data_IF_175983425356
#
_entry.id   IF_175983425356
#
_cell.length_a   1.000
_cell.length_b   1.000
_cell.length_c   1.000
_cell.angle_alpha   90.00
_cell.angle_beta   90.00
_cell.angle_gamma   90.00
#
_symmetry.space_group_name_H-M   'P 1'
#
loop_
_entity.id
_entity.type
_entity.pdbx_description
1 polymer ?
#
# COMPACT_ATOMS: atom_id res chain seq x y z
N UNK A 1 -16.24 -32.20 -12.85
CA UNK A 1 -15.36 -31.85 -13.33
C UNK A 1 -14.92 -30.14 -12.60
N UNK A 2 -14.57 -30.00 -11.28
CA UNK A 2 -14.20 -28.76 -10.58
C UNK A 2 -12.34 -28.52 -11.47
N UNK A 3 -12.72 -27.51 -12.39
CA UNK A 3 -11.57 -27.13 -12.52
C UNK A 3 -10.54 -25.80 -11.63
N UNK A 4 -9.42 -26.43 -11.49
CA UNK A 4 -8.89 -26.18 -10.55
C UNK A 4 -8.29 -24.84 -10.83
N UNK A 5 -8.71 -23.78 -10.22
CA UNK A 5 -7.89 -22.45 -9.94
C UNK A 5 -6.83 -22.60 -10.30
N UNK A 6 -5.59 -22.06 -11.08
CA UNK A 6 -4.40 -21.89 -10.64
C UNK A 6 -4.46 -20.66 -10.14
N UNK A 7 -3.04 -20.98 -9.43
CA UNK A 7 -2.61 -19.94 -8.13
C UNK A 7 -2.09 -19.19 -9.03
N UNK A 8 -2.38 -17.58 -9.32
CA UNK A 8 -1.46 -16.41 -10.22
C UNK A 8 -0.17 -16.57 -9.90
N UNK A 9 0.63 -16.78 -10.57
CA UNK A 9 2.22 -16.54 -10.78
C UNK A 9 2.87 -15.48 -10.30
N UNK A 10 1.79 -14.02 -10.16
CA UNK A 10 1.88 -12.93 -10.32
C UNK A 10 2.75 -11.98 -8.54
N UNK A 11 1.72 -13.05 -8.05
CA UNK A 11 1.46 -12.15 -6.33
C UNK A 11 3.12 -12.85 -5.54
N UNK A 12 3.55 -12.25 -5.07
CA UNK A 12 5.04 -12.06 -4.26
C UNK A 12 4.70 -13.37 -3.13
N UNK A 13 5.04 -14.69 -3.77
CA UNK A 13 5.58 -15.57 -2.37
C UNK A 13 6.35 -14.95 -1.20
N UNK A 14 6.04 -15.56 -0.30
CA UNK A 14 7.05 -15.22 0.80
C UNK A 14 8.41 -15.78 0.90
N UNK A 15 8.64 -16.97 -0.48
CA UNK A 15 10.08 -17.15 -0.77
C UNK A 15 10.74 -16.32 -1.76
N UNK A 16 9.80 -15.30 -2.72
CA UNK A 16 10.46 -14.43 -3.27
C UNK A 16 10.98 -12.91 -3.13
N UNK A 17 10.87 -12.78 -1.98
CA UNK A 17 11.72 -11.82 -0.79
C UNK A 17 13.19 -12.21 -0.96
N UNK A 18 14.07 -11.06 -1.26
CA UNK A 18 15.26 -11.37 -1.45
C UNK A 18 15.87 -11.71 0.45
N UNK A 19 16.08 -12.87 0.64
CA UNK A 19 16.74 -13.21 2.10
C UNK A 19 18.29 -12.41 2.07
N UNK A 20 17.60 -11.44 3.25
CA UNK A 20 18.38 -10.45 3.85
C UNK A 20 19.18 -10.98 4.78
N UNK A 21 19.59 -12.49 4.75
CA UNK A 21 20.38 -12.84 5.77
C UNK A 21 22.17 -12.57 4.96
N UNK A 22 22.35 -12.22 4.02
CA UNK A 22 23.82 -12.21 3.69
C UNK A 22 24.12 -10.74 3.50
N UNK A 23 23.51 -9.52 3.94
CA UNK A 23 24.52 -8.38 4.31
C UNK A 23 25.98 -8.19 5.92
N UNK A 24 26.85 -8.73 6.08
CA UNK A 24 28.11 -9.16 6.54
C UNK A 24 28.37 -7.14 7.06
N UNK A 25 27.54 -7.08 7.95
CA UNK A 25 27.79 -5.76 8.69
C UNK A 25 29.12 -5.52 9.13
N UNK A 26 30.35 -5.05 9.25
CA UNK A 26 31.60 -5.22 9.94
C UNK A 26 31.11 -3.53 10.96
N UNK A 27 31.28 -4.02 11.95
CA UNK A 27 30.75 -4.09 13.68
C UNK A 27 31.95 -2.53 13.57
N UNK A 28 30.56 -1.71 13.77
CA UNK A 28 31.08 -0.31 14.22
C UNK A 28 30.44 0.13 15.29
N UNK A 29 31.59 0.09 16.89
CA UNK A 29 30.73 0.66 18.02
C UNK A 29 30.62 1.75 17.60
N UNK A 30 28.66 2.05 17.95
CA UNK A 30 29.02 3.69 19.19
C UNK A 30 27.36 2.93 19.59
N UNK A 31 28.17 3.44 21.08
CA UNK A 31 27.15 3.57 22.43
C UNK A 31 25.84 4.31 21.47
N UNK A 32 24.52 3.42 21.30
CA UNK A 32 23.92 3.97 21.40
C UNK A 32 23.00 3.05 23.00
N UNK A 33 22.59 4.52 23.69
CA UNK A 33 21.88 4.11 25.05
C UNK A 33 20.80 3.47 25.11
N UNK A 34 21.02 2.09 25.56
CA UNK A 34 19.59 1.63 25.92
C UNK A 34 18.22 2.38 26.51
N UNK A 35 17.99 3.06 25.91
CA UNK A 35 16.09 3.30 26.26
C UNK A 35 15.98 2.34 27.34
N UNK A 36 15.81 1.49 28.53
CA UNK A 36 15.31 1.15 29.41
C UNK A 36 13.24 1.74 29.33
N UNK A 37 12.60 0.87 28.56
CA UNK A 37 10.75 1.21 28.55
C UNK A 37 11.00 0.67 30.01
N UNK A 38 10.53 1.90 31.16
CA UNK A 38 10.10 0.91 32.28
C UNK A 38 8.59 0.72 32.33
N UNK A 39 8.45 -0.63 31.76
CA UNK A 39 7.34 -0.57 31.90
C UNK A 39 6.57 -0.65 33.22
N UNK A 40 5.74 0.13 33.25
CA UNK A 40 5.04 0.21 34.67
C UNK A 40 3.53 -0.74 35.28
N UNK A 41 4.87 -1.58 35.92
CA UNK A 41 3.27 -2.87 36.55
C UNK A 41 3.24 -2.43 37.55
N UNK A 42 1.95 -2.15 37.92
CA UNK A 42 1.27 -1.60 39.34
C UNK A 42 1.65 -2.77 39.82
N UNK A 43 2.90 -2.52 40.89
CA UNK A 43 3.11 -3.39 42.12
C UNK A 43 2.78 -3.22 43.28
N UNK A 44 1.47 -3.77 43.42
CA UNK A 44 1.24 -4.36 44.82
C UNK A 44 1.91 -4.93 45.31
N UNK A 45 3.65 -4.46 45.82
CA UNK A 45 4.20 -5.09 46.51
C UNK A 45 3.75 -5.98 48.42
N UNK A 46 3.33 -6.94 48.55
CA UNK A 46 3.50 -7.23 49.84
C UNK A 46 4.91 -7.92 50.02
N UNK A 47 5.92 -7.39 50.86
CA UNK A 47 6.85 -7.95 51.16
C UNK A 47 6.69 -9.32 52.00
N UNK A 48 6.72 -10.02 51.88
CA UNK A 48 6.93 -11.48 53.11
C UNK A 48 8.20 -11.98 53.18
N UNK A 49 9.25 -10.94 53.47
CA UNK A 49 10.52 -11.76 54.46
C UNK A 49 10.01 -12.54 55.23
N UNK A 50 9.67 -14.01 55.50
CA UNK A 50 10.01 -14.97 56.47
C UNK A 50 11.03 -15.27 56.45
N UNK A 51 12.17 -15.04 57.45
CA UNK A 51 13.54 -15.75 57.67
C UNK A 51 12.79 -17.03 58.31
N UNK A 52 12.90 -18.40 58.14
CA UNK A 52 12.71 -19.48 58.66
C UNK A 52 14.17 -19.94 58.78
N UNK A 53 15.00 -20.18 59.63
CA UNK A 53 15.98 -21.11 59.99
C UNK A 53 15.63 -22.31 60.40
N UNK A 54 16.49 -23.08 59.53
CA UNK A 54 16.10 -24.57 60.38
C UNK A 54 15.27 -25.39 59.68
N UNK A 55 15.55 -25.83 58.34
CA UNK A 55 14.44 -27.16 58.01
C UNK A 55 15.55 -28.24 57.46
N UNK A 56 15.08 -29.29 57.57
CA UNK A 56 15.93 -30.67 57.11
C UNK A 56 15.95 -30.44 55.28
N UNK A 57 16.81 -30.90 54.62
CA UNK A 57 17.65 -30.77 53.62
C UNK A 57 16.13 -31.89 52.79
N UNK A 58 15.23 -30.87 52.52
CA UNK A 58 14.14 -31.00 51.22
C UNK A 58 14.66 -31.50 49.89
N UNK A 59 14.89 -32.76 49.36
CA UNK A 59 15.62 -32.55 48.18
C UNK A 59 15.04 -31.20 46.88
N UNK A 60 15.96 -29.92 46.83
CA UNK A 60 15.32 -29.03 45.89
C UNK A 60 14.18 -29.61 44.80
N UNK A 61 13.42 -29.52 44.85
CA UNK A 61 12.00 -29.15 44.17
C UNK A 61 12.73 -28.97 42.75
N UNK A 62 12.95 -29.21 41.77
CA UNK A 62 12.96 -28.63 40.28
C UNK A 62 11.64 -29.13 39.35
N UNK A 63 11.98 -28.09 38.81
CA UNK A 63 10.71 -27.56 37.64
C UNK A 63 9.30 -27.01 37.92
N UNK A 64 8.37 -26.86 37.55
CA UNK A 64 7.10 -26.26 37.92
C UNK A 64 6.47 -26.35 39.40
N UNK A 65 6.69 -25.09 40.09
CA UNK A 65 6.11 -25.20 41.21
C UNK A 65 4.80 -24.77 41.68
N UNK A 66 3.68 -24.86 42.55
CA UNK A 66 2.42 -23.62 42.79
C UNK A 66 3.14 -23.26 44.25
N UNK A 67 3.21 -22.05 44.34
CA UNK A 67 3.64 -21.52 45.71
C UNK A 67 2.60 -20.19 45.86
N UNK A 68 1.92 -20.81 46.72
CA UNK A 68 0.81 -19.46 47.01
C UNK A 68 -0.26 -20.15 45.83
N UNK A 69 -0.90 -18.94 45.20
CA UNK A 69 -1.03 -18.51 43.65
C UNK A 69 -0.71 -18.39 42.57
N UNK A 70 0.32 -18.44 42.73
CA UNK A 70 1.87 -18.17 41.76
C UNK A 70 2.32 -19.57 41.44
N UNK A 71 2.27 -19.52 40.14
CA UNK A 71 3.37 -20.74 39.16
C UNK A 71 4.66 -20.37 39.12
N UNK A 72 6.08 -21.13 39.44
CA UNK A 72 7.09 -20.54 39.35
C UNK A 72 7.69 -21.83 38.82
N UNK A 73 8.87 -21.51 38.51
CA UNK A 73 10.00 -22.71 38.17
C UNK A 73 11.45 -22.42 38.62
N UNK A 74 11.87 -23.79 38.89
CA UNK A 74 13.03 -24.12 39.53
C UNK A 74 13.94 -24.81 39.12
N UNK A 75 15.40 -24.52 38.95
CA UNK A 75 16.20 -24.95 37.82
C UNK A 75 16.54 -26.71 38.55
N UNK A 76 17.51 -27.10 38.08
CA UNK A 76 18.20 -28.67 38.28
C UNK A 76 19.09 -28.13 39.59
N UNK A 77 19.35 -27.14 39.91
CA UNK A 77 20.08 -26.57 40.91
C UNK A 77 19.34 -26.60 42.38
N UNK A 78 17.96 -26.18 42.09
CA UNK A 78 17.26 -25.35 42.86
C UNK A 78 16.94 -24.25 43.04
N UNK A 79 17.69 -23.37 42.14
CA UNK A 79 17.63 -21.69 42.23
C UNK A 79 15.83 -21.77 41.25
N UNK A 80 15.36 -20.42 41.40
CA UNK A 80 14.33 -19.65 40.92
C UNK A 80 14.73 -18.85 39.97
N UNK A 81 14.22 -19.73 39.17
CA UNK A 81 13.91 -19.00 37.42
C UNK A 81 13.65 -17.57 37.28
N UNK A 82 14.56 -16.76 36.35
CA UNK A 82 13.97 -15.75 36.29
C UNK A 82 14.08 -15.11 34.91
N UNK A 83 13.46 -14.12 34.35
CA UNK A 83 13.79 -13.70 32.96
C UNK A 83 13.86 -14.26 31.83
N UNK A 84 13.01 -16.01 32.00
CA UNK A 84 13.15 -16.58 31.35
C UNK A 84 12.39 -17.64 30.58
N UNK A 85 12.34 -18.33 29.43
CA UNK A 85 11.07 -18.74 28.76
C UNK A 85 11.32 -20.24 29.20
N UNK A 86 10.14 -21.06 29.77
CA UNK A 86 9.69 -22.43 30.44
C UNK A 86 9.06 -22.74 29.79
N UNK A 87 8.57 -24.51 29.34
CA UNK A 87 7.46 -24.77 28.56
C UNK A 87 6.78 -25.73 29.83
N UNK A 88 5.74 -25.26 29.42
CA UNK A 88 4.69 -26.18 30.03
C UNK A 88 4.23 -26.78 29.31
N UNK A 89 3.89 -28.25 29.80
CA UNK A 89 2.44 -28.95 28.57
C UNK A 89 3.14 -28.85 27.06
N UNK A 90 2.32 -28.14 26.70
CA UNK A 90 2.65 -27.73 24.67
C UNK A 90 2.64 -26.21 24.86
N UNK A 91 2.86 -25.74 26.21
CA UNK A 91 3.06 -24.19 25.94
C UNK A 91 3.78 -23.41 26.53
N UNK A 92 4.60 -22.49 25.94
CA UNK A 92 5.64 -21.66 26.56
C UNK A 92 5.10 -20.40 27.36
N UNK A 93 5.76 -20.23 29.00
CA UNK A 93 5.59 -18.91 29.65
C UNK A 93 6.89 -18.73 29.22
N UNK A 94 6.48 -17.13 30.15
CA UNK A 94 7.59 -16.63 30.55
C UNK A 94 7.95 -15.89 31.99
N UNK A 95 8.83 -16.20 32.60
CA UNK A 95 9.19 -15.88 33.91
C UNK A 95 9.79 -14.60 34.15
N UNK A 96 9.07 -13.58 34.78
CA UNK A 96 9.93 -12.82 34.81
C UNK A 96 10.88 -12.16 35.95
N UNK A 97 11.55 -11.04 36.75
CA UNK A 97 12.18 -11.03 37.49
C UNK A 97 11.53 -11.26 38.53
N UNK A 98 10.81 -11.93 39.21
CA UNK A 98 9.99 -11.92 40.43
C UNK A 98 9.71 -13.78 40.36
N UNK A 99 10.14 -14.71 38.94
CA UNK A 99 10.11 -16.18 38.40
C UNK A 99 8.70 -16.21 38.31
N UNK A 100 7.76 -15.44 38.46
CA UNK A 100 6.93 -15.68 37.81
C UNK A 100 6.20 -15.41 36.68
N UNK A 101 5.10 -16.32 36.48
CA UNK A 101 4.58 -16.01 34.75
C UNK A 101 4.05 -14.65 34.73
N UNK A 102 4.49 -13.50 33.16
CA UNK A 102 3.90 -12.78 33.16
C UNK A 102 2.71 -12.99 32.09
N UNK A 103 2.02 -12.15 32.19
CA UNK A 103 0.53 -12.11 31.61
C UNK A 103 0.21 -10.92 30.90
N UNK A 104 -0.44 -11.27 29.53
CA UNK A 104 -0.57 -9.88 28.97
C UNK A 104 0.24 -8.83 28.24
N UNK A 105 1.78 -9.28 27.97
CA UNK A 105 2.66 -8.65 27.97
C UNK A 105 3.37 -8.93 26.83
N UNK A 106 3.85 -7.98 25.79
CA UNK A 106 4.66 -8.24 25.06
C UNK A 106 6.59 -8.26 25.39
N UNK A 107 6.87 -9.64 25.29
CA UNK A 107 8.38 -10.14 25.61
C UNK A 107 8.95 -10.55 24.41
N UNK A 108 10.27 -8.87 24.19
CA UNK A 108 10.75 -8.78 22.89
C UNK A 108 10.00 -8.94 22.09
N UNK A 109 10.36 -9.73 20.77
CA UNK A 109 9.73 -10.45 19.49
C UNK A 109 8.12 -11.51 19.98
N UNK A 110 7.82 -11.38 21.21
CA UNK A 110 6.70 -12.52 21.70
C UNK A 110 5.56 -11.87 22.24
N UNK A 111 4.51 -12.54 22.72
CA UNK A 111 3.67 -12.06 23.45
C UNK A 111 2.93 -12.84 24.45
N UNK A 112 2.83 -12.55 25.25
CA UNK A 112 1.87 -14.00 26.03
C UNK A 112 0.50 -13.17 26.63
N UNK A 113 -0.61 -14.14 26.82
CA UNK A 113 -1.77 -14.11 26.60
C UNK A 113 -1.90 -13.46 28.30
N UNK A 114 -3.46 -13.35 28.43
CA UNK A 114 -3.98 -13.62 30.38
C UNK A 114 -3.95 -14.96 30.63
N UNK A 115 -3.50 -15.41 30.17
CA UNK A 115 -3.19 -16.58 31.04
C UNK A 115 -1.49 -17.29 31.33
N UNK A 116 -0.78 -16.08 30.28
CA UNK A 116 0.92 -16.16 30.02
C UNK A 116 1.30 -17.34 29.29
N UNK A 117 0.46 -17.83 28.53
CA UNK A 117 0.90 -18.96 27.20
C UNK A 117 1.57 -17.97 26.01
N UNK A 118 2.34 -18.36 25.73
CA UNK A 118 3.27 -17.66 24.52
C UNK A 118 2.10 -17.73 23.20
N UNK A 119 1.85 -16.89 22.69
CA UNK A 119 0.98 -16.43 21.33
C UNK A 119 1.43 -17.09 20.17
N UNK A 120 0.81 -17.60 19.39
CA UNK A 120 1.68 -18.20 17.71
C UNK A 120 0.37 -18.46 17.02
N UNK A 121 0.94 -18.03 15.74
CA UNK A 121 0.09 -18.40 14.74
C UNK A 121 -1.50 -17.62 14.87
N UNK A 122 -1.48 -16.47 15.24
CA UNK A 122 -2.47 -15.77 15.82
C UNK A 122 -2.10 -14.33 16.03
N UNK A 123 -3.18 -13.54 15.54
CA UNK A 123 -3.51 -11.89 15.66
C UNK A 123 -3.72 -11.34 16.83
N UNK A 124 -3.30 -10.02 17.61
CA UNK A 124 -3.05 -10.03 18.81
C UNK A 124 -3.19 -8.30 18.55
N UNK A 125 -4.19 -7.45 19.28
CA UNK A 125 -4.37 -5.86 19.15
C UNK A 125 -3.79 -5.31 20.42
N UNK A 126 -2.88 -5.03 20.38
CA UNK A 126 -2.06 -3.93 21.68
C UNK A 126 -2.69 -2.42 21.35
N UNK A 127 -2.24 -1.85 22.64
CA UNK A 127 -2.84 -0.11 22.70
C UNK A 127 -1.05 0.10 22.42
N UNK A 128 -1.19 1.15 21.47
CA UNK A 128 0.01 2.38 21.16
C UNK A 128 0.43 2.62 22.72
N UNK A 129 1.41 1.85 23.13
CA UNK A 129 2.67 2.77 24.06
C UNK A 129 3.72 3.88 23.73
N UNK A 130 3.67 3.86 22.34
CA UNK A 130 4.84 4.62 21.86
C UNK A 130 4.44 6.28 22.06
N UNK A 131 3.35 6.17 21.58
CA UNK A 131 2.53 7.88 21.49
C UNK A 131 1.09 7.65 21.73
N UNK A 132 0.89 7.24 22.86
CA UNK A 132 -0.40 7.40 23.33
C UNK A 132 -1.49 8.56 23.46
N UNK A 133 -0.87 9.87 23.24
CA UNK A 133 -1.64 10.75 23.16
C UNK A 133 -1.29 11.92 21.55
N UNK A 134 -1.19 11.33 20.62
CA UNK A 134 -0.73 11.44 19.43
C UNK A 134 -2.14 11.93 18.70
N UNK A 135 -2.63 12.90 18.38
CA UNK A 135 -3.60 12.66 17.21
C UNK A 135 -3.66 11.39 15.86
N UNK A 136 -2.27 11.79 15.55
CA UNK A 136 -1.62 11.41 14.54
C UNK A 136 -1.58 9.34 14.30
N UNK A 137 -1.42 9.02 14.96
CA UNK A 137 -1.09 7.38 15.73
C UNK A 137 -2.08 7.27 15.85
N UNK A 138 -2.50 5.87 15.69
CA UNK A 138 -3.49 4.62 16.23
C UNK A 138 -3.65 4.55 17.69
N UNK A 139 -4.59 4.31 18.12
CA UNK A 139 -4.59 4.36 19.70
C UNK A 139 -4.29 2.86 19.84
N UNK A 140 -4.16 1.78 18.97
CA UNK A 140 -3.69 0.65 18.86
C UNK A 140 -3.48 0.17 17.52
N UNK A 141 -2.16 -1.01 17.67
CA UNK A 141 -1.82 -1.41 16.69
C UNK A 141 -2.21 -3.27 16.23
N UNK A 142 -2.02 -3.67 15.57
CA UNK A 142 -2.40 -4.94 15.25
C UNK A 142 -0.99 -5.51 15.09
N UNK A 143 -1.00 -6.78 15.41
CA UNK A 143 0.19 -7.82 15.34
C UNK A 143 -0.07 -9.13 15.19
N UNK A 144 0.86 -9.62 14.02
CA UNK A 144 0.72 -11.12 13.85
C UNK A 144 1.98 -11.92 14.53
N UNK A 145 1.49 -12.74 15.60
CA UNK A 145 2.28 -13.77 16.08
C UNK A 145 2.35 -15.29 14.85
N UNK A 146 3.84 -15.23 14.22
CA UNK A 146 3.62 -16.86 13.71
C UNK A 146 3.70 -17.89 14.65
N UNK A 147 3.90 -19.01 13.50
CA UNK A 147 4.37 -20.45 14.16
C UNK A 147 4.75 -20.79 15.05
N UNK A 148 6.33 -19.63 15.30
CA UNK A 148 7.16 -19.82 15.94
C UNK A 148 7.02 -19.12 17.15
N UNK A 149 5.95 -18.19 17.50
CA UNK A 149 5.79 -17.41 18.68
C UNK A 149 6.43 -16.04 18.44
N UNK A 150 6.94 -15.63 17.02
CA UNK A 150 7.50 -14.58 16.77
C UNK A 150 6.61 -14.04 16.15
N UNK A 151 6.66 -12.24 16.48
CA UNK A 151 6.04 -11.55 15.56
C UNK A 151 6.30 -10.92 13.96
N UNK A 152 5.79 -10.87 13.35
CA UNK A 152 6.12 -10.87 12.00
C UNK A 152 6.49 -9.51 11.96
N UNK A 153 7.49 -9.16 11.37
CA UNK A 153 8.08 -7.97 11.13
C UNK A 153 8.76 -7.66 9.45
N UNK A 154 8.75 -6.00 8.87
CA UNK A 154 9.31 -6.25 7.65
C UNK A 154 9.03 -7.24 6.72
N UNK A 155 7.96 -7.99 6.29
CA UNK A 155 7.47 -8.88 5.81
C UNK A 155 6.26 -8.96 5.29
N UNK A 156 5.42 -9.34 4.29
CA UNK A 156 4.48 -10.00 3.52
C UNK A 156 3.80 -10.92 4.48
N UNK A 157 2.81 -11.82 5.34
CA UNK A 157 2.03 -12.51 5.34
C UNK A 157 0.84 -12.67 4.90
N UNK A 158 0.30 -13.89 4.41
CA UNK A 158 -0.73 -14.00 3.67
C UNK A 158 -1.31 -14.98 4.93
N UNK A 159 -2.48 -14.70 5.19
CA UNK A 159 -3.71 -15.25 5.94
C UNK A 159 -4.89 -15.06 5.55
N UNK A 160 -5.81 -16.09 5.46
CA UNK A 160 -6.87 -16.33 5.19
C UNK A 160 -7.24 -15.54 3.46
N UNK A 161 -5.88 -15.92 2.75
CA UNK A 161 -6.40 -15.65 1.16
C UNK A 161 -6.02 -14.58 0.89
N UNK A 162 -5.43 -13.73 2.22
CA UNK A 162 -5.28 -12.15 1.96
C UNK A 162 -3.74 -11.76 2.44
N UNK A 163 -3.67 -10.62 1.74
CA UNK A 163 -1.71 -9.86 1.98
C UNK A 163 -1.88 -9.38 2.67
N UNK A 164 -0.94 -9.18 4.19
CA UNK A 164 -1.06 -8.43 4.84
C UNK A 164 0.75 -7.63 4.89
N UNK A 165 1.14 -6.64 4.73
CA UNK A 165 2.56 -6.32 5.61
C UNK A 165 2.51 -5.81 6.97
N UNK A 166 3.63 -6.31 7.77
CA UNK A 166 3.75 -5.76 9.09
C UNK A 166 5.17 -4.75 8.39
N UNK A 167 5.43 -3.61 9.43
CA UNK A 167 6.66 -2.58 9.39
C UNK A 167 7.51 -2.92 10.55
N UNK A 168 8.50 -2.35 10.30
CA UNK A 168 9.92 -2.43 10.89
C UNK A 168 9.72 -2.67 12.50
N UNK A 169 8.69 -1.89 13.32
CA UNK A 169 7.91 -2.13 14.65
C UNK A 169 7.13 -3.63 14.30
N UNK A 170 6.61 -4.14 13.65
CA UNK A 170 6.06 -5.35 13.55
C UNK A 170 4.34 -5.03 13.53
N UNK A 171 3.98 -3.58 13.44
CA UNK A 171 2.47 -3.01 13.23
C UNK A 171 2.15 -3.23 12.02
N UNK A 172 0.93 -3.84 11.95
CA UNK A 172 0.11 -3.82 10.49
C UNK A 172 -0.04 -2.52 9.80
N UNK A 173 0.91 -2.60 8.41
CA UNK A 173 0.86 -1.55 7.81
C UNK A 173 -0.86 -1.23 7.39
N UNK A 174 -1.29 0.21 7.02
CA UNK A 174 -2.68 0.58 6.83
C UNK A 174 -2.61 1.64 5.80
N UNK A 175 -3.45 1.70 4.66
CA UNK A 175 -3.78 2.89 3.88
C UNK A 175 -2.44 2.65 2.89
N UNK A 176 -1.84 3.86 2.23
CA UNK A 176 -1.31 3.90 1.23
C UNK A 176 0.38 3.63 1.14
N UNK A 177 0.85 3.15 1.27
CA UNK A 177 1.90 2.90 2.04
C UNK A 177 3.13 1.92 0.84
N UNK A 178 4.53 2.67 1.02
CA UNK A 178 5.46 2.53 -0.11
C UNK A 178 6.51 1.68 0.90
N UNK A 179 6.85 0.23 -0.16
CA UNK A 179 7.34 -1.32 0.62
C UNK A 179 8.58 -1.24 -0.84
N UNK A 180 9.69 -1.54 -0.65
CA UNK A 180 10.35 -1.50 -1.01
C UNK A 180 10.56 -0.55 -3.06
N UNK A 181 9.95 0.26 -2.44
CA UNK A 181 9.86 1.22 -4.11
C UNK A 181 8.70 1.07 -5.16
N UNK A 182 7.72 0.22 -4.35
CA UNK A 182 6.12 -0.21 -4.69
C UNK A 182 5.20 0.60 -4.38
N UNK A 183 4.50 1.34 -4.02
CA UNK A 183 2.96 1.86 -3.31
C UNK A 183 1.74 0.61 -3.18
N UNK A 184 1.79 0.20 -2.46
CA UNK A 184 0.41 -0.57 -2.16
C UNK A 184 -0.58 0.35 -1.18
N UNK A 185 -1.91 -0.01 -1.34
CA UNK A 185 -3.00 0.13 -0.90
C UNK A 185 -3.66 -1.05 0.07
N UNK A 186 -3.41 -0.77 1.88
CA UNK A 186 -3.70 -1.95 2.69
C UNK A 186 -4.69 -1.41 3.72
N UNK A 187 -6.11 -1.16 2.92
CA UNK A 187 -7.08 -1.14 3.19
C UNK A 187 -6.96 -0.06 4.53
N UNK A 188 -8.04 0.19 5.74
CA UNK A 188 -7.83 0.71 6.52
C UNK A 188 -7.83 0.07 7.69
N UNK A 189 -7.18 0.68 8.89
CA UNK A 189 -6.91 0.31 10.54
C UNK A 189 -7.50 -1.10 11.09
N UNK A 190 -8.74 -1.20 10.93
CA UNK A 190 -9.66 -2.13 10.54
C UNK A 190 -9.32 -3.33 9.93
N UNK A 191 -9.12 -3.62 8.91
CA UNK A 191 -8.55 -4.41 7.48
C UNK A 191 -7.32 -4.26 7.40
N UNK A 192 -6.36 -3.76 6.92
CA UNK A 192 -4.96 -3.73 6.46
C UNK A 192 -4.40 -4.66 5.51
N UNK A 193 -5.73 -5.64 4.81
CA UNK A 193 -5.41 -6.23 4.15
C UNK A 193 -4.86 -5.65 2.12
N UNK A 194 -4.56 -6.21 1.34
CA UNK A 194 -3.63 -5.15 0.04
C UNK A 194 -4.76 -5.79 -0.62
N UNK A 195 -5.19 -4.91 -1.60
CA UNK A 195 -5.77 -4.05 -2.39
C UNK A 195 -5.43 -4.39 -3.75
N UNK A 196 -6.33 -4.83 -4.66
CA UNK A 196 -6.12 -4.23 -5.61
C UNK A 196 -7.21 -3.88 -6.72
N UNK A 197 -7.06 -3.48 -7.99
CA UNK A 197 -7.74 -2.91 -9.21
C UNK A 197 -7.82 -1.84 -8.72
N UNK A 198 -9.32 -0.82 -9.25
CA UNK A 198 -9.74 0.49 -9.10
C UNK A 198 -9.95 0.52 -7.59
N UNK A 199 -9.09 1.83 -7.16
CA UNK A 199 -10.03 2.52 -5.95
C UNK A 199 -9.68 4.08 -5.82
N UNK A 200 -10.67 4.41 -5.17
CA UNK A 200 -10.76 5.66 -4.75
C UNK A 200 -10.56 6.33 -4.04
N UNK A 201 -9.71 6.94 -3.71
CA UNK A 201 -8.69 7.65 -2.28
C UNK A 201 -8.56 9.46 -2.54
N UNK A 202 -8.64 9.74 -1.53
CA UNK A 202 -8.45 11.04 -1.28
C UNK A 202 -7.46 11.51 -1.41
N UNK A 203 -6.93 12.71 -2.06
CA UNK A 203 -6.21 12.88 -2.09
C UNK A 203 -4.83 13.15 -0.92
N UNK A 204 -5.30 13.89 -0.13
CA UNK A 204 -4.94 14.23 1.39
C UNK A 204 -5.91 13.50 2.24
N UNK A 205 -5.14 12.55 2.72
CA UNK A 205 -5.87 11.43 3.81
C UNK A 205 -5.68 12.33 5.24
N UNK A 206 -4.91 13.43 4.97
CA UNK A 206 -5.20 13.87 6.38
C UNK A 206 -6.00 15.42 5.91
N UNK A 207 -6.79 15.60 5.52
CA UNK A 207 -7.92 16.73 5.13
C UNK A 207 -9.07 15.93 4.76
N UNK A 208 -10.21 16.01 5.99
CA UNK A 208 -11.16 14.96 5.11
C UNK A 208 -12.18 16.26 4.14
N UNK A 209 -12.41 15.72 3.29
CA UNK A 209 -12.94 16.41 1.90
C UNK A 209 -11.80 16.55 1.30
N UNK A 210 -11.01 16.25 1.16
CA UNK A 210 -9.82 16.78 0.06
C UNK A 210 -10.42 16.36 -1.18
N UNK A 211 -10.14 16.34 -2.59
CA UNK A 211 -10.54 16.09 -4.08
C UNK A 211 -10.00 14.46 -4.00
N UNK A 212 -10.89 13.79 -4.40
CA UNK A 212 -10.70 12.06 -4.67
C UNK A 212 -10.23 11.90 -5.81
N UNK A 213 -9.23 11.05 -5.92
CA UNK A 213 -8.57 10.68 -7.47
C UNK A 213 -8.66 9.04 -7.59
N UNK A 214 -8.86 8.72 -9.12
CA UNK A 214 -8.66 7.03 -8.74
C UNK A 214 -7.47 6.59 -9.22
N UNK A 215 -6.93 5.52 -8.54
CA UNK A 215 -5.61 4.71 -8.63
C UNK A 215 -6.21 3.44 -8.78
N UNK A 216 -5.06 2.92 -9.88
CA UNK A 216 -5.20 1.45 -9.89
C UNK A 216 -4.09 0.57 -9.33
N UNK A 217 -4.11 -0.51 -8.86
CA UNK A 217 -3.51 -1.46 -8.21
C UNK A 217 -3.28 -2.75 -8.99
N UNK A 218 -2.35 -3.29 -9.93
CA UNK A 218 -2.14 -4.72 -10.47
C UNK A 218 -2.55 -5.86 -9.26
N UNK A 219 -2.52 -6.86 -10.36
CA UNK A 219 -2.92 -8.45 -9.59
C UNK A 219 -2.09 -8.67 -8.28
N UNK A 220 -0.59 -8.13 -8.24
CA UNK A 220 0.23 -8.26 -7.52
C UNK A 220 0.34 -6.65 -6.27
N UNK A 221 -1.19 -6.02 -6.26
CA UNK A 221 -1.01 -4.74 -5.40
C UNK A 221 -0.27 -3.71 -5.42
N UNK A 222 0.77 -3.54 -6.78
CA UNK A 222 1.24 -2.48 -7.11
C UNK A 222 0.65 -1.60 -7.80
N UNK A 223 1.13 -0.29 -6.93
CA UNK A 223 0.28 0.79 -7.97
C UNK A 223 0.26 1.35 -9.16
N UNK A 224 -0.64 1.33 -10.32
CA UNK A 224 0.61 2.12 -11.70
C UNK A 224 0.42 3.75 -11.21
N UNK A 225 1.95 3.95 -11.65
CA UNK A 225 2.55 5.39 -11.37
C UNK A 225 2.24 6.07 -12.71
N UNK A 226 3.35 6.71 -13.11
CA UNK A 226 2.94 7.15 -14.48
C UNK A 226 3.19 6.31 -15.85
N UNK A 227 1.99 6.00 -15.92
CA UNK A 227 1.74 5.50 -17.69
C UNK A 227 0.64 5.50 -18.81
N UNK A 228 1.13 5.89 -19.48
CA UNK A 228 0.65 6.27 -20.96
C UNK A 228 -0.09 5.16 -21.63
N UNK A 229 -1.55 5.11 -22.26
CA UNK A 229 -2.03 4.51 -22.45
C UNK A 229 -2.29 2.55 -21.89
N UNK A 230 -2.65 2.25 -20.72
CA UNK A 230 -2.48 1.27 -19.97
C UNK A 230 -3.69 0.38 -20.63
N UNK A 231 -3.56 -0.49 -20.55
CA UNK A 231 -4.82 -1.44 -20.94
C UNK A 231 -5.48 -1.76 -19.72
N UNK A 232 -6.67 -1.96 -19.48
CA UNK A 232 -7.33 -2.12 -18.34
C UNK A 232 -8.90 -3.09 -18.64
N UNK A 233 -8.96 -4.48 -18.24
CA UNK A 233 -10.82 -4.51 -19.26
C UNK A 233 -11.12 -4.37 -20.79
N UNK A 234 -10.07 -4.02 -21.44
CA UNK A 234 -10.39 -3.41 -22.59
C UNK A 234 -10.33 -2.68 -23.19
N UNK A 235 -10.37 -1.17 -21.89
CA UNK A 235 -10.52 -0.12 -22.41
C UNK A 235 -8.58 0.38 -21.88
N UNK A 236 -8.50 1.86 -22.43
CA UNK A 236 -7.40 1.81 -22.19
C UNK A 236 -7.25 3.73 -21.12
N UNK A 237 -6.68 3.94 -20.30
CA UNK A 237 -6.49 4.88 -19.24
C UNK A 237 -4.79 5.09 -19.48
N UNK A 238 -4.80 6.88 -18.83
CA UNK A 238 -3.57 7.40 -18.32
C UNK A 238 -3.31 7.41 -17.20
N UNK A 239 -2.16 7.31 -16.43
CA UNK A 239 -2.10 7.37 -14.67
C UNK A 239 -0.86 8.53 -15.12
N UNK A 240 -0.59 9.66 -14.46
CA UNK A 240 0.30 10.38 -14.08
C UNK A 240 0.59 10.78 -12.40
N UNK A 241 1.43 10.18 -11.52
CA UNK A 241 1.83 10.12 -10.81
C UNK A 241 0.93 9.33 -9.49
N UNK A 242 0.20 7.89 -10.17
CA UNK A 242 -0.47 7.41 -9.92
C UNK A 242 -1.84 7.45 -10.27
N UNK A 243 -2.41 8.36 -10.53
CA UNK A 243 -3.83 9.16 -10.80
C UNK A 243 -4.39 9.20 -11.95
N UNK A 244 -5.53 8.81 -12.11
CA UNK A 244 -6.20 8.31 -13.46
C UNK A 244 -6.55 9.83 -13.71
N UNK A 245 -5.79 9.69 -15.06
CA UNK A 245 -5.95 11.27 -15.65
C UNK A 245 -7.72 10.93 -16.80
N UNK A 246 -7.74 12.71 -16.65
CA UNK A 246 -9.48 12.67 -17.33
C UNK A 246 -9.29 14.07 -18.38
N UNK A 247 -10.12 14.08 -19.30
CA UNK A 247 -9.94 15.28 -20.21
C UNK A 247 -8.89 15.18 -21.11
N UNK A 248 -8.38 16.35 -21.73
CA UNK A 248 -7.55 16.54 -22.42
C UNK A 248 -6.13 16.53 -22.22
N UNK A 249 -5.23 15.53 -21.81
CA UNK A 249 -3.52 15.09 -21.21
C UNK A 249 -3.22 15.02 -22.49
N UNK A 250 -1.99 16.06 -22.01
CA UNK A 250 -0.68 16.19 -22.66
C UNK A 250 0.18 15.29 -22.63
N UNK A 251 0.65 14.27 -24.14
CA UNK A 251 1.53 12.98 -24.41
C UNK A 251 2.81 13.28 -24.34
N UNK A 252 3.74 12.31 -23.69
CA UNK A 252 5.20 13.23 -24.03
C UNK A 252 5.73 13.28 -25.31
N UNK A 253 6.27 13.86 -25.41
CA UNK A 253 7.06 13.97 -27.08
C UNK A 253 8.05 13.11 -27.08
N UNK A 254 8.01 11.87 -27.93
CA UNK A 254 9.26 10.52 -27.75
C UNK A 254 10.41 10.95 -28.09
N UNK A 255 10.85 12.85 -27.79
CA UNK A 255 12.50 13.10 -28.40
C UNK A 255 12.91 13.84 -27.24
N UNK A 256 12.49 14.02 -26.01
CA UNK A 256 13.56 15.01 -25.37
C UNK A 256 13.11 15.00 -23.75
N UNK A 257 13.55 14.32 -23.39
CA UNK A 257 14.11 13.78 -21.86
C UNK A 257 14.94 15.37 -21.25
N UNK A 258 15.08 15.90 -22.05
CA UNK A 258 15.84 17.06 -21.34
C UNK A 258 15.26 18.78 -21.81
N UNK A 259 13.57 18.45 -22.10
CA UNK A 259 13.01 19.93 -22.46
C UNK A 259 13.30 20.85 -20.97
N UNK A 260 14.10 20.91 -20.35
CA UNK A 260 14.23 21.87 -19.06
C UNK A 260 14.34 23.10 -19.62
N UNK A 261 14.54 23.59 -20.94
CA UNK A 261 14.79 24.86 -21.51
C UNK A 261 13.37 26.05 -21.69
N UNK A 262 13.92 27.37 -21.62
CA UNK A 262 12.78 28.25 -21.94
C UNK A 262 12.40 28.08 -22.98
N UNK A 263 12.60 27.25 -24.26
CA UNK A 263 12.17 27.09 -26.26
C UNK A 263 11.12 25.51 -25.88
N UNK A 264 10.43 25.21 -24.91
CA UNK A 264 9.42 24.38 -25.07
C UNK A 264 8.83 24.98 -26.23
N UNK A 265 8.42 24.30 -27.42
CA UNK A 265 7.74 24.52 -28.28
C UNK A 265 6.16 24.30 -27.75
N UNK A 266 5.17 25.46 -28.28
CA UNK A 266 3.73 25.63 -27.50
C UNK A 266 2.97 24.57 -28.16
N UNK A 267 2.76 23.33 -27.47
CA UNK A 267 1.97 22.25 -28.00
C UNK A 267 0.50 22.55 -28.59
N UNK A 268 1.17 22.11 -29.50
CA UNK A 268 -0.19 21.60 -30.67
C UNK A 268 -1.48 20.58 -30.15
N UNK A 269 -2.68 20.66 -30.52
CA UNK A 269 -4.05 19.74 -30.60
C UNK A 269 -3.40 18.34 -30.45
N UNK A 270 -2.71 18.26 -31.68
CA UNK A 270 -2.34 16.86 -32.04
C UNK A 270 -1.53 16.15 -30.82
N UNK A 271 -0.82 16.58 -29.90
CA UNK A 271 0.03 16.53 -28.81
C UNK A 271 -0.55 16.22 -27.66
N UNK A 272 -2.20 16.52 -27.79
CA UNK A 272 -2.91 16.14 -26.72
C UNK A 272 -3.71 14.51 -27.32
N UNK A 273 -4.12 13.65 -25.70
CA UNK A 273 -5.38 13.03 -26.50
C UNK A 273 -6.35 13.17 -25.32
N UNK A 274 -7.48 12.63 -25.51
CA UNK A 274 -8.76 12.97 -24.82
C UNK A 274 -9.23 11.81 -24.06
N UNK A 275 -8.86 11.96 -22.55
CA UNK A 275 -9.74 10.79 -21.57
C UNK A 275 -11.29 10.95 -21.07
N UNK A 276 -11.97 10.66 -21.36
CA UNK A 276 -13.25 10.96 -20.88
C UNK A 276 -13.61 11.61 -19.77
N UNK A 277 -14.49 12.41 -19.27
CA UNK A 277 -14.72 13.29 -18.18
C UNK A 277 -14.61 12.55 -17.02
N UNK A 278 -14.37 13.30 -15.77
CA UNK A 278 -14.63 13.09 -14.40
C UNK A 278 -14.95 11.73 -14.13
N UNK A 279 -14.61 10.82 -13.64
CA UNK A 279 -14.77 9.60 -13.12
C UNK A 279 -15.06 8.54 -14.23
N UNK A 280 -14.81 8.80 -15.39
CA UNK A 280 -15.00 7.59 -16.28
C UNK A 280 -13.68 7.04 -17.05
N UNK A 281 -12.62 8.29 -17.60
CA UNK A 281 -11.17 8.37 -17.72
C UNK A 281 -10.75 7.43 -18.98
N UNK A 282 -12.05 7.08 -19.54
CA UNK A 282 -11.09 6.01 -20.81
C UNK A 282 -10.66 6.86 -21.78
N UNK A 283 -9.86 6.75 -22.57
CA UNK A 283 -9.88 6.71 -23.78
C UNK A 283 -10.41 7.17 -24.90
N UNK A 284 -10.72 8.17 -25.46
CA UNK A 284 -11.64 8.89 -26.30
C UNK A 284 -11.68 7.99 -27.46
N UNK A 285 -12.91 7.55 -27.86
CA UNK A 285 -13.24 7.11 -29.35
C UNK A 285 -15.17 7.94 -29.96
N UNK A 286 -14.60 7.92 -31.73
CA UNK A 286 -16.14 8.62 -31.87
C UNK A 286 -16.16 10.62 -31.50
N UNK A 287 -17.55 10.46 -31.68
CA UNK A 287 -17.97 12.39 -31.55
C UNK A 287 -18.00 12.59 -29.96
N UNK A 288 -17.67 13.80 -29.30
CA UNK A 288 -17.68 13.87 -28.12
C UNK A 288 -17.27 15.91 -28.03
N UNK A 289 -18.75 16.05 -27.24
CA UNK A 289 -19.48 17.48 -27.73
C UNK A 289 -18.10 17.93 -26.42
N UNK A 290 -17.33 18.75 -26.18
CA UNK A 290 -16.37 19.14 -24.69
C UNK A 290 -15.92 20.55 -25.06
N UNK A 291 -15.40 20.85 -24.10
CA UNK A 291 -14.75 21.81 -23.88
C UNK A 291 -13.03 21.89 -24.31
N UNK A 292 -12.51 23.27 -25.54
CA UNK A 292 -11.07 22.93 -25.96
C UNK A 292 -10.02 22.82 -24.72
N UNK A 293 -8.86 22.50 -25.93
CA UNK A 293 -7.97 22.89 -24.88
C UNK A 293 -7.54 24.29 -24.50
N UNK A 294 -7.41 24.91 -23.23
CA UNK A 294 -6.59 25.72 -22.91
C UNK A 294 -5.67 26.39 -23.72
N UNK A 295 -5.86 27.43 -24.40
CA UNK A 295 -4.27 28.10 -24.63
C UNK A 295 -3.94 28.05 -26.54
N UNK A 296 -5.57 26.72 -26.50
CA UNK A 296 -5.42 26.70 -28.32
C UNK A 296 -6.46 26.87 -28.63
N UNK A 297 -7.72 26.56 -27.90
CA UNK A 297 -9.07 26.96 -27.97
C UNK A 297 -9.51 28.23 -27.20
N UNK A 298 -10.66 28.88 -27.78
CA UNK A 298 -11.15 29.83 -27.03
C UNK A 298 -11.92 29.35 -25.37
N UNK A 299 -11.64 30.13 -24.56
CA UNK A 299 -11.70 29.70 -22.66
C UNK A 299 -13.22 29.43 -23.06
N UNK A 300 -13.98 28.43 -22.26
CA UNK A 300 -14.91 27.67 -21.90
C UNK A 300 -16.03 27.70 -22.95
N UNK A 301 -15.40 27.52 -24.01
CA UNK A 301 -16.30 27.46 -25.04
C UNK A 301 -15.90 25.69 -25.86
N UNK A 302 -17.48 25.22 -25.93
CA UNK A 302 -17.63 23.58 -26.23
C UNK A 302 -17.63 23.57 -27.50
N UNK A 303 -16.93 22.61 -28.07
CA UNK A 303 -16.73 22.21 -29.74
C UNK A 303 -16.67 20.55 -29.80
N UNK A 304 -17.19 20.21 -31.12
CA UNK A 304 -17.24 18.64 -31.34
C UNK A 304 -15.91 18.28 -31.48
N UNK A 305 -15.59 17.55 -31.57
CA UNK A 305 -14.02 16.45 -31.80
C UNK A 305 -14.94 14.97 -31.88
N UNK A 306 -13.63 14.78 -32.98
CA UNK A 306 -14.10 13.24 -33.16
C UNK A 306 -12.82 12.79 -33.21
N UNK A 307 -12.81 11.58 -32.29
CA UNK A 307 -11.19 10.84 -31.63
C UNK A 307 -11.29 9.65 -32.30
N UNK A 308 -9.97 8.97 -32.80
CA UNK A 308 -9.40 8.08 -32.82
C UNK A 308 -8.30 7.60 -31.96
N UNK A 309 -8.32 6.50 -31.07
CA UNK A 309 -7.58 6.58 -30.12
C UNK A 309 -7.13 7.63 -29.48
N UNK A 310 -7.84 8.26 -28.66
CA UNK A 310 -8.03 9.21 -28.14
C UNK A 310 -7.54 10.80 -28.74
N UNK A 311 -6.66 10.80 -29.97
CA UNK A 311 -6.50 11.38 -30.71
C UNK A 311 -7.42 12.65 -31.55
N UNK A 312 -7.59 13.34 -31.63
CA UNK A 312 -8.67 14.33 -32.45
C UNK A 312 -8.73 14.26 -34.04
N UNK A 313 -9.52 13.99 -34.71
CA UNK A 313 -9.11 14.28 -36.31
C UNK A 313 -8.76 15.95 -36.58
N UNK A 314 -7.63 16.12 -37.26
CA UNK A 314 -7.29 17.31 -37.54
C UNK A 314 -6.76 17.50 -38.48
N UNK A 315 -6.92 18.60 -39.44
CA UNK A 315 -6.38 19.30 -40.47
C UNK A 315 -5.02 19.21 -40.86
N UNK A 316 -4.41 18.71 -41.45
CA UNK A 316 -3.09 18.87 -41.66
C UNK A 316 -2.34 20.36 -42.33
N UNK A 317 -3.30 20.94 -42.65
CA UNK A 317 -3.25 22.03 -43.43
C UNK A 317 -4.21 23.26 -43.11
N UNK A 318 -3.65 24.64 -42.81
CA UNK A 318 -4.53 25.89 -41.95
C UNK A 318 -5.63 25.55 -43.12
N UNK A 319 -6.99 25.70 -41.81
CA UNK A 319 -8.06 25.58 -42.54
C UNK A 319 -8.66 23.84 -42.13
N UNK A 320 -9.63 24.01 -42.99
CA UNK A 320 -10.50 22.50 -42.68
C UNK A 320 -10.07 21.74 -43.38
N UNK A 321 -9.85 19.82 -43.32
CA UNK A 321 -10.21 19.10 -44.36
C UNK A 321 -10.81 17.95 -44.16
N UNK A 322 -11.54 16.90 -45.03
CA UNK A 322 -12.44 16.25 -44.90
C UNK A 322 -11.41 14.90 -44.43
N UNK A 323 -12.79 13.89 -43.68
CA UNK A 323 -12.43 13.17 -43.29
C UNK A 323 -13.77 11.83 -43.27
N UNK A 324 -13.44 10.42 -43.65
CA UNK A 324 -14.52 9.74 -44.03
C UNK A 324 -14.20 8.98 -42.81
N UNK A 325 -15.32 8.78 -42.12
CA UNK A 325 -15.91 8.60 -40.84
C UNK A 325 -17.11 7.55 -40.83
N UNK A 326 -17.11 6.45 -40.49
CA UNK A 326 -18.23 5.46 -40.98
C UNK A 326 -18.77 5.79 -42.15
N UNK A 327 -18.34 5.87 -43.49
CA UNK A 327 -19.09 6.06 -44.90
C UNK A 327 -19.48 7.53 -44.86
N UNK A 328 -19.23 7.75 -43.88
CA UNK A 328 -19.76 9.10 -43.83
C UNK A 328 -18.59 10.68 -44.13
N UNK A 329 -18.79 11.71 -44.42
CA UNK A 329 -17.67 12.81 -44.37
C UNK A 329 -17.99 13.76 -43.89
N UNK A 330 -16.87 14.28 -42.89
CA UNK A 330 -16.95 15.40 -42.11
C UNK A 330 -15.91 16.14 -42.19
N UNK A 331 -16.05 17.20 -41.94
CA UNK A 331 -15.18 18.22 -42.21
C UNK A 331 -14.20 18.99 -40.74
N UNK A 332 -13.10 18.91 -40.49
CA UNK A 332 -12.16 19.40 -39.38
C UNK A 332 -11.49 20.37 -39.75
N UNK A 333 -11.65 21.13 -38.57
CA UNK A 333 -10.08 22.08 -38.77
C UNK A 333 -8.86 22.03 -37.98
N UNK A 334 -7.69 22.68 -38.38
CA UNK A 334 -6.44 22.36 -38.13
C UNK A 334 -6.66 22.52 -36.66
N UNK A 335 -7.23 22.75 -35.90
CA UNK A 335 -7.47 22.72 -34.51
C UNK A 335 -8.52 21.35 -33.43
N UNK A 336 -8.98 20.83 -35.03
CA UNK A 336 -9.60 19.24 -34.52
C UNK A 336 -11.14 19.58 -34.30
N UNK A 337 -11.53 20.61 -34.39
CA UNK A 337 -13.05 21.10 -34.27
C UNK A 337 -13.91 20.94 -35.02
N UNK A 338 -15.02 20.12 -35.01
CA UNK A 338 -15.90 19.45 -36.34
C UNK A 338 -16.24 21.20 -36.84
N UNK A 339 -16.69 20.67 -38.06
CA UNK A 339 -17.29 21.80 -39.19
C UNK A 339 -18.51 21.55 -39.58
N UNK A 340 -19.52 22.53 -39.24
CA UNK A 340 -21.00 22.72 -39.77
C UNK A 340 -21.18 23.63 -40.43
N UNK A 341 -22.35 23.61 -41.67
CA UNK A 341 -23.03 24.56 -42.68
C UNK A 341 -22.17 24.52 -44.03
N UNK A 342 -22.00 25.09 -44.83
CA UNK A 342 -20.60 25.79 -45.66
C UNK A 342 -19.50 25.71 -45.72
N UNK A 343 -18.69 24.89 -45.95
CA UNK A 343 -17.63 25.26 -45.31
C UNK A 343 -16.55 25.15 -46.53
N UNK A 344 -15.31 25.79 -46.88
CA UNK A 344 -14.58 25.74 -47.76
C UNK A 344 -12.96 24.41 -47.36
N UNK A 345 -12.94 23.66 -47.84
CA UNK A 345 -11.80 22.36 -47.09
C UNK A 345 -10.78 22.46 -48.33
N UNK A 346 -9.56 21.91 -47.74
CA UNK A 346 -8.51 21.71 -48.25
C UNK A 346 -9.04 19.88 -49.25
N UNK A 347 -8.88 20.13 -50.49
CA UNK A 347 -9.10 19.11 -51.45
C UNK A 347 -7.39 18.12 -51.65
N UNK A 348 -7.22 17.08 -51.37
CA UNK A 348 -6.07 16.39 -52.14
C UNK A 348 -6.20 16.40 -53.48
N UNK A 349 -5.16 16.61 -54.16
CA UNK A 349 -4.88 16.44 -55.66
C UNK A 349 -6.23 15.75 -56.69
N UNK A 350 -6.23 14.23 -55.80
CA UNK A 350 -6.64 13.31 -56.56
C UNK A 350 -8.55 13.00 -55.70
N UNK A 351 -8.97 13.60 -55.50
CA UNK A 351 -10.59 13.71 -54.78
C UNK A 351 -10.96 15.12 -55.44
N UNK A 352 -10.99 15.28 -56.22
CA UNK A 352 -12.14 16.38 -57.23
C UNK A 352 -13.19 14.71 -57.71
N UNK A 353 -13.97 14.42 -57.09
CA UNK A 353 -14.63 13.65 -57.28
C UNK A 353 -15.80 14.74 -57.40
N UNK A 354 -16.76 14.07 -59.06
CA UNK A 354 -18.02 14.32 -59.65
C UNK A 354 -18.71 14.16 -58.74
#
# INVERSE_FOLDING_TARGET
MISGAAADPSCPQASDLPDKSMISYQKGEKDIMKKQTRIAAVLSAAAFMTMVSGLPAYAASHGWVTEGDAKVYYDEDGYLTTDAWRKRGEYWYYLGENGQIVTDAKIDEYYVDSEGKMVTSAWVELKNEEDPDSPETPDTFWYYFEKDGKSAVSKWVKFDSKWYYFDESGHMATGKTEIDGATYYLGTEKDGAMKTGWIRLEENSHVPGSSESWYYFNSDGKMVTTQYDKKIDGNYYTFIDGKMQTGWVLMPSGSDEDATGSNAAVPNVTDYQYYGPSGDGKRAEGFHSIEGISGIHEADEVYTFCFKAGKPYVSTKKGNSLFTINAKKYAFSDLGIMQTGRQIVNVANDEIAN
#
